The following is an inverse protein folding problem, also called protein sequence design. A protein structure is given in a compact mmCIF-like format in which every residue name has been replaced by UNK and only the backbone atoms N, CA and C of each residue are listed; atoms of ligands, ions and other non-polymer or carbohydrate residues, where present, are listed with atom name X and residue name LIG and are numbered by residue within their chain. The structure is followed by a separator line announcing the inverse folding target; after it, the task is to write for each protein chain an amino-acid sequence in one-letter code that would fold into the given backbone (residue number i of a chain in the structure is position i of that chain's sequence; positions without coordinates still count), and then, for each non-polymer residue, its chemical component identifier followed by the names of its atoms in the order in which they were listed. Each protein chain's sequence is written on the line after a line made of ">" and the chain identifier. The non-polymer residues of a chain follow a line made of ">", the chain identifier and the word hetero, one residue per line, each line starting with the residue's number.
data_IF_645934026104
#
_entry.id   IF_645934026104
#
_cell.length_a   1.000
_cell.length_b   1.000
_cell.length_c   1.000
_cell.angle_alpha   90.00
_cell.angle_beta   90.00
_cell.angle_gamma   90.00
#
_symmetry.space_group_name_H-M   'P 1'
#
loop_
_entity.id
_entity.type
_entity.pdbx_description
1 polymer ?
#
# COMPACT_ATOMS: atom_id res chain seq x y z
N UNK A 1 -25.42 0.42 -14.56
CA UNK A 1 -24.30 -0.05 -13.92
C UNK A 1 -22.88 0.50 -14.26
N UNK A 2 -23.05 1.03 -15.84
CA UNK A 2 -21.58 1.66 -16.01
C UNK A 2 -21.11 2.53 -15.21
N UNK A 3 -21.95 3.50 -14.59
CA UNK A 3 -21.61 4.91 -14.33
C UNK A 3 -20.94 4.40 -13.12
N UNK A 4 -21.55 3.21 -12.20
CA UNK A 4 -20.86 2.48 -11.02
C UNK A 4 -19.45 1.82 -10.85
N UNK A 5 -19.33 1.17 -12.26
CA UNK A 5 -18.07 0.22 -12.71
C UNK A 5 -17.33 1.54 -13.10
N UNK A 6 -17.88 2.83 -13.90
CA UNK A 6 -16.80 3.56 -14.04
C UNK A 6 -15.89 4.05 -12.71
N UNK A 7 -16.75 4.23 -11.53
CA UNK A 7 -16.63 5.08 -10.67
C UNK A 7 -15.84 4.23 -9.80
N UNK A 8 -15.77 2.90 -9.58
CA UNK A 8 -15.26 1.81 -9.38
C UNK A 8 -13.69 1.67 -9.51
N UNK A 9 -13.83 1.49 -10.65
CA UNK A 9 -12.10 1.57 -12.02
C UNK A 9 -11.84 3.14 -11.44
N UNK A 10 -12.40 4.14 -11.33
CA UNK A 10 -11.47 5.57 -10.93
C UNK A 10 -10.62 5.02 -9.67
N UNK A 11 -11.57 4.51 -8.58
CA UNK A 11 -11.03 4.70 -7.87
C UNK A 11 -9.75 3.72 -7.01
N UNK A 12 -10.46 2.84 -7.99
CA UNK A 12 -8.82 1.48 -7.81
C UNK A 12 -7.80 2.00 -8.10
N UNK A 13 -7.62 2.76 -9.84
CA UNK A 13 -6.48 3.50 -10.16
C UNK A 13 -5.90 4.56 -9.82
N UNK A 14 -6.63 5.32 -8.13
CA UNK A 14 -6.55 6.32 -7.68
C UNK A 14 -5.27 5.36 -6.76
N UNK A 15 -5.83 4.92 -5.63
CA UNK A 15 -5.48 4.04 -4.76
C UNK A 15 -3.91 2.67 -5.29
N UNK A 16 -4.14 3.20 -6.43
CA UNK A 16 -2.96 1.86 -6.61
C UNK A 16 -1.65 2.67 -7.27
N UNK A 17 -2.33 4.15 -7.71
CA UNK A 17 -0.77 4.75 -8.15
C UNK A 17 -0.79 6.12 -6.62
N UNK A 18 -1.34 5.68 -5.84
CA UNK A 18 -1.00 6.42 -4.66
C UNK A 18 -0.15 5.21 -3.06
N UNK A 19 -0.53 3.95 -3.41
CA UNK A 19 0.23 2.80 -2.71
C UNK A 19 1.43 2.84 -3.64
N UNK A 20 1.54 3.06 -5.35
CA UNK A 20 3.10 2.87 -5.59
C UNK A 20 3.48 3.70 -4.94
N UNK A 21 3.12 5.23 -4.97
CA UNK A 21 3.76 6.04 -4.09
C UNK A 21 4.57 6.77 -2.84
N UNK A 22 3.23 5.83 -2.29
CA UNK A 22 3.75 5.91 -1.17
C UNK A 22 4.65 4.65 -0.34
N UNK A 23 4.94 3.44 -1.44
CA UNK A 23 5.94 2.26 -1.05
C UNK A 23 7.13 2.99 -1.40
N UNK A 24 7.02 3.82 -2.94
CA UNK A 24 8.61 4.58 -3.17
C UNK A 24 8.91 5.32 -1.80
N UNK A 25 8.14 6.63 -1.55
CA UNK A 25 8.43 7.58 -0.55
C UNK A 25 9.23 6.72 1.06
N UNK A 26 8.98 5.36 0.85
CA UNK A 26 9.06 4.26 1.75
C UNK A 26 10.69 4.35 2.27
N UNK A 27 11.70 4.63 1.42
CA UNK A 27 12.80 4.22 1.40
C UNK A 27 13.49 3.32 2.69
N UNK A 28 13.93 2.03 2.76
CA UNK A 28 14.59 2.00 3.86
C UNK A 28 15.64 2.33 4.23
N UNK A 29 16.01 2.16 5.83
CA UNK A 29 17.41 3.08 5.65
C UNK A 29 18.49 1.82 5.54
N UNK A 30 19.46 2.06 4.84
CA UNK A 30 20.62 1.56 3.84
C UNK A 30 21.85 1.47 4.97
N UNK A 31 22.04 0.41 5.74
CA UNK A 31 23.71 0.29 5.75
C UNK A 31 23.99 -1.07 4.94
N UNK A 32 25.24 -1.21 4.90
CA UNK A 32 25.90 -2.47 4.12
C UNK A 32 25.36 -3.70 4.57
N UNK A 33 24.89 -3.44 5.66
CA UNK A 33 24.81 -5.13 6.35
C UNK A 33 22.86 -5.50 6.48
N UNK A 34 21.91 -4.56 6.06
CA UNK A 34 20.93 -4.68 5.67
C UNK A 34 20.10 -5.66 5.27
N UNK A 35 20.30 -6.22 4.35
CA UNK A 35 19.95 -7.37 3.64
C UNK A 35 20.27 -8.65 4.36
N UNK A 36 21.27 -8.69 4.93
CA UNK A 36 21.51 -10.05 5.83
C UNK A 36 20.69 -9.97 7.64
N UNK A 37 19.88 -8.80 7.80
CA UNK A 37 19.30 -8.48 9.19
C UNK A 37 19.92 -8.06 9.98
N UNK A 38 20.83 -7.07 9.65
CA UNK A 38 21.40 -5.69 9.99
C UNK A 38 20.95 -5.71 11.52
N UNK A 39 22.41 -5.62 12.18
CA UNK A 39 22.06 -5.18 13.87
C UNK A 39 20.62 -4.97 14.48
N UNK A 40 19.89 -5.81 14.89
CA UNK A 40 18.72 -5.74 15.07
C UNK A 40 18.31 -4.72 16.40
N UNK A 41 18.16 -3.28 15.93
CA UNK A 41 17.98 -2.81 17.38
C UNK A 41 16.68 -3.29 17.66
N UNK A 42 15.88 -4.04 18.24
CA UNK A 42 14.95 -5.05 18.87
C UNK A 42 13.82 -3.95 19.36
N UNK A 43 13.87 -2.87 19.48
CA UNK A 43 13.26 -1.75 19.89
C UNK A 43 13.34 -0.38 19.50
N UNK A 44 13.52 -0.70 18.07
CA UNK A 44 13.35 0.63 16.77
C UNK A 44 12.29 1.00 16.45
N UNK A 45 11.61 2.25 17.15
CA UNK A 45 10.34 2.51 17.16
C UNK A 45 10.16 3.56 15.60
N UNK A 46 9.89 2.78 14.38
CA UNK A 46 9.47 3.49 13.29
C UNK A 46 9.01 4.70 13.69
N UNK A 47 9.29 5.87 13.92
CA UNK A 47 8.48 6.86 14.16
C UNK A 47 7.51 7.38 12.91
N UNK A 48 7.85 8.68 12.27
CA UNK A 48 7.12 9.05 10.91
C UNK A 48 6.88 8.10 10.26
N UNK A 49 7.93 7.00 9.64
CA UNK A 49 7.29 5.85 9.26
C UNK A 49 6.37 4.92 9.82
N UNK A 50 6.38 5.02 10.64
CA UNK A 50 5.24 3.87 11.26
C UNK A 50 3.47 4.54 11.30
N UNK A 51 3.40 5.82 10.83
CA UNK A 51 2.50 6.47 10.46
C UNK A 51 2.32 5.91 8.68
N UNK A 52 2.91 5.86 8.20
CA UNK A 52 2.80 5.77 6.45
C UNK A 52 2.56 4.09 6.54
N UNK A 53 3.30 3.43 7.29
CA UNK A 53 3.08 2.11 7.43
C UNK A 53 2.03 1.90 7.59
N UNK A 54 1.15 2.04 8.69
CA UNK A 54 -0.49 2.18 8.87
C UNK A 54 -1.39 2.56 7.50
N UNK A 55 -0.81 3.62 6.97
CA UNK A 55 -1.46 4.08 5.60
C UNK A 55 -1.28 3.08 4.64
N UNK A 56 -0.55 2.63 4.01
CA UNK A 56 0.05 1.91 3.49
C UNK A 56 -1.36 0.15 3.89
N UNK A 57 -0.70 0.06 4.70
CA UNK A 57 -1.53 -1.93 5.46
C UNK A 57 -3.04 -0.85 5.22
N UNK A 58 -3.91 0.25 5.26
CA UNK A 58 -5.41 0.08 4.74
C UNK A 58 -5.53 0.38 3.44
N UNK A 59 -4.82 0.73 2.62
CA UNK A 59 -5.03 1.16 1.29
C UNK A 59 -4.61 -0.39 0.36
N UNK A 60 -3.67 -1.17 1.43
CA UNK A 60 -3.95 -2.10 0.42
C UNK A 60 -4.65 -3.07 0.79
N UNK A 61 -5.52 -3.08 2.32
CA UNK A 61 -6.89 -4.11 2.13
C UNK A 61 -7.93 -3.30 1.09
N UNK A 62 -7.54 -1.88 1.09
CA UNK A 62 -8.71 -1.54 -0.10
C UNK A 62 -8.77 -1.96 -1.24
N UNK A 63 -7.14 -1.96 -1.88
CA UNK A 63 -6.77 -2.04 -2.95
C UNK A 63 -7.05 -3.81 -3.26
N UNK A 64 -7.06 -4.45 -2.46
CA UNK A 64 -7.47 -6.00 -2.86
C UNK A 64 -9.01 -6.42 -2.49
N UNK A 65 -9.83 -5.41 -1.58
CA UNK A 65 -11.46 -5.73 -1.50
C UNK A 65 -11.95 -4.85 -2.86
N UNK A 66 -11.22 -4.09 -3.57
CA UNK A 66 -11.95 -3.67 -4.59
C UNK A 66 -11.26 -4.48 -5.79
N UNK A 67 -10.62 -4.97 -5.95
CA UNK A 67 -10.08 -6.08 -6.85
C UNK A 67 -11.52 -7.34 -6.73
N UNK A 68 -11.67 -7.51 -5.26
CA UNK A 68 -12.49 -8.55 -5.45
C UNK A 68 -14.25 -8.18 -5.90
N UNK A 69 -14.43 -6.52 -5.59
CA UNK A 69 -15.15 -6.06 -6.18
C UNK A 69 -15.89 -6.32 -7.56
N UNK A 70 -14.38 -6.29 -8.47
CA UNK A 70 -15.31 -6.39 -9.70
C UNK A 70 -15.13 -7.78 -10.36
N UNK A 71 -15.83 -8.98 -9.44
CA UNK A 71 -15.93 -10.29 -9.47
C UNK A 71 -17.56 -10.50 -9.83
N UNK A 72 -18.03 -8.94 -8.77
CA UNK A 72 -19.84 -9.22 -9.04
C UNK A 72 -20.15 -8.21 -10.26
N UNK A 73 -18.97 -7.49 -10.84
CA UNK A 73 -20.09 -6.90 -12.36
C UNK A 73 -20.54 -8.33 -12.92
N UNK A 74 -21.29 -8.38 -13.54
CA UNK A 74 -21.71 -9.36 -14.86
C UNK A 74 -20.87 -8.70 -15.81
N UNK A 75 -21.13 -9.49 -17.19
CA UNK A 75 -20.30 -9.09 -18.30
C UNK A 75 -21.31 -8.34 -19.20
#
# INVERSE_FOLDING_TARGET
>A
MEFLQNLLIFFYIAIAGLLVYLVLSQEPRQGAGDMFGGSTDLFSTRGVTGGLYRITIVLGVLFVALAFSFRFFAR
#
